data_IF_813025267974
#
_entry.id   IF_813025267974
#
_cell.length_a   1.000
_cell.length_b   1.000
_cell.length_c   1.000
_cell.angle_alpha   90.00
_cell.angle_beta   90.00
_cell.angle_gamma   90.00
#
_symmetry.space_group_name_H-M   'P 1'
#
loop_
_entity.id
_entity.type
_entity.pdbx_description
1 polymer ?
#
# COMPACT_ATOMS: atom_id res chain seq x y z
N UNK A 1 -4.19 6.16 7.41
CA UNK A 1 -4.33 6.66 6.26
C UNK A 1 -5.26 5.45 5.97
N UNK A 2 -4.57 4.33 5.54
CA UNK A 2 -4.88 3.12 4.61
C UNK A 2 -6.15 2.77 5.35
N UNK A 3 -6.52 2.42 6.90
CA UNK A 3 -7.45 2.06 7.24
C UNK A 3 -9.01 2.99 6.85
N UNK A 4 -8.44 4.21 6.59
CA UNK A 4 -9.14 5.00 6.31
C UNK A 4 -9.86 5.24 4.73
N UNK A 5 -9.04 4.70 3.93
CA UNK A 5 -8.99 4.79 2.86
C UNK A 5 -10.21 2.64 2.48
N UNK A 6 -9.88 1.89 3.07
CA UNK A 6 -10.28 0.89 3.28
C UNK A 6 -11.86 0.86 3.37
N UNK A 7 -12.05 1.69 4.48
CA UNK A 7 -13.18 1.43 5.31
C UNK A 7 -14.07 2.64 3.91
N UNK A 8 -13.85 3.84 3.49
CA UNK A 8 -14.29 4.43 2.53
C UNK A 8 -14.82 3.62 1.19
N UNK A 9 -13.74 2.27 0.74
CA UNK A 9 -13.94 1.17 -0.30
C UNK A 9 -15.49 0.43 0.71
N UNK A 10 -15.07 0.16 1.53
CA UNK A 10 -15.90 -0.66 1.95
C UNK A 10 -17.56 0.11 2.11
N UNK A 11 -17.30 1.36 2.89
CA UNK A 11 -18.63 2.43 2.88
C UNK A 11 -19.51 2.46 1.09
N UNK A 12 -18.52 2.37 0.32
CA UNK A 12 -19.17 2.33 -1.29
C UNK A 12 -19.88 1.22 -1.01
N UNK A 13 -19.12 0.33 -0.84
CA UNK A 13 -19.94 -1.44 -1.09
C UNK A 13 -20.74 -1.50 -0.08
N UNK A 14 -20.93 -1.07 1.23
CA UNK A 14 -22.21 -1.21 1.62
C UNK A 14 -23.63 -0.27 1.11
N UNK A 15 -23.07 1.09 0.36
CA UNK A 15 -24.07 1.29 -0.11
C UNK A 15 -24.90 0.51 -1.57
N UNK A 16 -23.85 0.59 -2.54
CA UNK A 16 -23.90 -0.64 -3.66
C UNK A 16 -22.64 -0.99 -4.62
N UNK A 17 -22.63 -2.41 -4.50
CA UNK A 17 -21.19 -2.57 -5.26
C UNK A 17 -20.87 -1.95 -6.74
N UNK A 18 -21.45 -1.33 -7.32
CA UNK A 18 -20.94 -0.14 -8.26
C UNK A 18 -20.41 0.90 -7.91
N UNK A 19 -20.64 1.10 -6.64
CA UNK A 19 -20.70 2.37 -5.97
C UNK A 19 -19.05 2.62 -5.30
N UNK A 20 -19.45 0.88 -4.73
CA UNK A 20 -17.51 0.63 -3.81
C UNK A 20 -16.61 0.98 -5.22
N UNK A 21 -16.98 0.42 -5.97
CA UNK A 21 -15.51 0.24 -7.54
C UNK A 21 -15.50 1.64 -7.95
N UNK A 22 -16.75 2.57 -7.66
CA UNK A 22 -16.18 3.91 -8.58
C UNK A 22 -15.58 4.27 -7.33
N UNK A 23 -15.39 4.27 -5.94
CA UNK A 23 -14.90 5.20 -4.81
C UNK A 23 -13.64 4.06 -4.96
N UNK A 24 -13.41 2.91 -5.09
CA UNK A 24 -12.18 2.37 -4.97
C UNK A 24 -11.46 3.09 -6.46
N UNK A 25 -11.94 3.58 -7.44
CA UNK A 25 -11.30 3.82 -8.84
C UNK A 25 -10.83 5.42 -7.93
N UNK A 26 -11.75 6.04 -7.49
CA UNK A 26 -11.42 7.31 -7.19
C UNK A 26 -10.18 7.14 -5.44
N UNK A 27 -9.81 6.45 -5.02
CA UNK A 27 -9.17 6.14 -4.11
C UNK A 27 -7.88 5.89 -4.87
N UNK A 28 -7.79 5.06 -5.90
CA UNK A 28 -6.22 4.81 -6.56
C UNK A 28 -5.88 6.07 -7.51
N UNK A 29 -7.01 6.53 -8.14
CA UNK A 29 -6.80 8.25 -8.97
C UNK A 29 -5.86 8.98 -7.30
N UNK A 30 -6.22 9.21 -6.87
CA UNK A 30 -5.99 10.08 -5.50
C UNK A 30 -4.32 9.49 -5.06
N UNK A 31 -4.44 8.34 -4.68
CA UNK A 31 -2.71 8.14 -4.38
C UNK A 31 -1.77 7.78 -5.91
N UNK A 32 -3.01 7.93 -6.58
CA UNK A 32 -1.15 8.02 -8.00
C UNK A 32 -1.25 9.28 -8.56
N UNK A 33 -2.00 10.34 -7.91
CA UNK A 33 -1.85 11.51 -7.92
C UNK A 33 -2.02 12.07 -9.33
N UNK A 34 -3.42 11.56 -9.68
CA UNK A 34 -4.16 11.71 -11.28
C UNK A 34 -5.28 12.45 -11.18
N UNK A 35 -5.55 13.15 -9.43
CA UNK A 35 -6.76 14.03 -9.11
C UNK A 35 -6.35 14.74 -7.92
N UNK A 36 -6.23 15.57 -7.99
CA UNK A 36 -6.22 16.65 -6.59
C UNK A 36 -7.13 16.09 -5.66
N UNK A 37 -6.73 16.54 -4.15
CA UNK A 37 -7.57 16.26 -2.88
C UNK A 37 -9.29 16.95 -3.35
N UNK A 38 -9.35 17.84 -3.97
CA UNK A 38 -10.78 18.51 -4.00
C UNK A 38 -11.14 17.67 -4.78
N UNK A 39 -10.68 17.56 -6.06
CA UNK A 39 -11.61 16.80 -7.44
C UNK A 39 -11.85 15.54 -6.69
N UNK A 40 -11.28 14.72 -6.07
CA UNK A 40 -11.52 13.27 -5.19
C UNK A 40 -12.49 13.52 -3.91
N UNK A 41 -12.77 14.80 -3.57
CA UNK A 41 -13.64 15.66 -2.36
C UNK A 41 -14.64 15.41 -2.74
N UNK A 42 -15.14 15.99 -3.76
CA UNK A 42 -16.51 16.70 -5.15
C UNK A 42 -16.47 15.02 -5.41
N UNK A 43 -15.86 14.25 -6.15
CA UNK A 43 -15.99 13.19 -6.76
C UNK A 43 -16.79 12.43 -6.15
N UNK A 44 -16.55 11.93 -4.80
CA UNK A 44 -16.63 11.16 -3.80
C UNK A 44 -18.09 11.25 -3.54
N UNK A 45 -18.11 12.50 -3.32
CA UNK A 45 -19.71 13.40 -2.99
C UNK A 45 -20.77 12.87 -3.78
N UNK A 46 -20.56 13.27 -4.87
CA UNK A 46 -21.45 12.79 -6.19
C UNK A 46 -21.73 11.17 -6.21
N UNK A 47 -20.81 10.33 -5.82
CA UNK A 47 -20.86 9.18 -6.10
C UNK A 47 -21.63 8.23 -5.37
N UNK A 48 -21.48 9.01 -3.65
CA UNK A 48 -22.14 8.48 -2.42
C UNK A 48 -23.20 9.13 -2.33
N UNK A 49 -23.67 10.31 -2.77
CA UNK A 49 -24.40 11.37 -2.17
C UNK A 49 -24.63 11.42 -0.73
N UNK A 50 -23.03 11.36 -0.25
CA UNK A 50 -22.70 12.12 1.32
C UNK A 50 -21.54 13.20 0.93
N UNK A 51 -21.88 13.95 2.16
CA UNK A 51 -20.91 14.98 2.08
C UNK A 51 -19.99 14.82 2.94
N UNK A 52 -18.70 14.88 2.72
CA UNK A 52 -17.53 14.45 3.53
C UNK A 52 -17.27 15.22 4.41
N UNK A 53 -16.78 15.05 5.80
CA UNK A 53 -16.72 15.88 7.04
C UNK A 53 -15.67 16.85 6.59
N UNK A 54 -15.79 18.38 7.62
CA UNK A 54 -15.00 19.04 6.85
C UNK A 54 -13.34 19.03 7.29
N UNK A 55 -12.92 18.02 8.46
CA UNK A 55 -11.54 17.57 9.04
C UNK A 55 -10.75 16.38 8.16
N UNK A 56 -12.16 15.73 6.68
CA UNK A 56 -11.20 14.92 6.03
C UNK A 56 -10.30 15.64 5.16
N UNK A 57 -10.49 16.96 4.56
CA UNK A 57 -9.24 17.40 3.71
C UNK A 57 -7.66 17.64 4.56
N UNK A 58 -8.61 18.71 5.54
CA UNK A 58 -7.09 18.37 6.19
C UNK A 58 -6.18 17.15 6.25
N UNK A 59 -6.76 16.56 6.25
CA UNK A 59 -6.55 14.77 7.55
C UNK A 59 -5.79 14.11 5.88
N UNK A 60 -6.09 14.09 4.85
CA UNK A 60 -5.37 14.04 3.07
C UNK A 60 -4.21 14.75 3.04
N UNK A 61 -4.21 16.14 2.80
CA UNK A 61 -3.32 16.67 3.06
C UNK A 61 -2.18 16.46 3.55
N UNK A 62 -2.39 15.96 5.46
CA UNK A 62 -1.35 15.46 6.23
C UNK A 62 -0.66 14.13 5.64
N UNK A 63 -1.45 12.99 5.59
CA UNK A 63 -0.93 11.83 5.41
C UNK A 63 -0.97 11.42 4.22
N UNK A 64 -1.61 11.94 2.99
CA UNK A 64 -1.22 11.33 1.58
C UNK A 64 0.06 11.60 1.05
N UNK A 65 0.51 12.94 1.54
CA UNK A 65 1.82 12.80 0.81
C UNK A 65 3.19 11.66 1.14
N UNK A 66 2.63 11.20 2.50
CA UNK A 66 3.12 10.14 2.95
C UNK A 66 2.98 8.39 2.21
N UNK A 67 1.98 8.42 2.00
CA UNK A 67 1.34 7.12 1.68
C UNK A 67 1.90 7.22 -0.10
N UNK A 68 1.39 8.88 -0.89
CA UNK A 68 2.43 8.76 -2.33
C UNK A 68 3.86 8.54 -2.28
N UNK A 69 4.37 8.92 -1.38
CA UNK A 69 5.77 8.78 -1.50
C UNK A 69 6.44 7.18 -0.92
N UNK A 70 5.63 6.46 -0.28
CA UNK A 70 5.47 4.95 -0.11
C UNK A 70 5.15 4.33 -1.77
N UNK A 71 4.22 4.49 -2.31
CA UNK A 71 4.14 4.07 -3.43
C UNK A 71 4.57 4.04 -4.62
N UNK A 72 5.11 5.35 -5.15
CA UNK A 72 6.23 5.69 -5.31
C UNK A 72 7.38 4.71 -5.92
N UNK A 73 7.67 4.31 -4.00
CA UNK A 73 8.93 3.88 -4.05
C UNK A 73 8.56 2.19 -4.33
N UNK A 74 7.82 1.82 -4.10
CA UNK A 74 7.63 0.97 -4.44
C UNK A 74 7.18 0.29 -5.80
N UNK A 75 6.31 1.15 -6.70
CA UNK A 75 6.58 1.08 -8.29
C UNK A 75 7.82 1.02 -8.70
N UNK A 76 8.80 2.23 -8.10
CA UNK A 76 10.23 2.17 -8.73
C UNK A 76 10.87 0.93 -8.63
N UNK A 77 10.58 0.10 -7.02
CA UNK A 77 11.22 -1.12 -7.19
C UNK A 77 10.53 -2.21 -8.02
N UNK A 78 9.20 -1.81 -8.48
CA UNK A 78 8.89 -3.07 -9.46
C UNK A 78 9.23 -2.12 -11.20
N UNK A 79 9.78 -1.26 -11.48
CA UNK A 79 10.19 -0.19 -12.44
C UNK A 79 8.72 -0.24 -13.57
N UNK A 80 8.20 -0.03 -12.59
CA UNK A 80 6.42 0.73 -13.00
C UNK A 80 6.10 1.81 -12.76
N UNK A 81 4.88 2.67 -13.52
CA UNK A 81 4.28 4.05 -12.98
C UNK A 81 3.85 3.17 -11.62
N UNK A 82 3.51 4.38 -10.87
CA UNK A 82 2.52 4.10 -9.89
C UNK A 82 0.97 3.96 -9.71
N UNK A 83 0.43 4.08 -11.12
CA UNK A 83 -0.71 3.66 -12.01
C UNK A 83 -0.21 2.17 -11.95
N UNK A 84 0.61 1.92 -13.17
CA UNK A 84 0.42 0.11 -13.22
C UNK A 84 0.68 -0.41 -12.35
N UNK A 85 1.50 -0.10 -11.45
CA UNK A 85 1.76 -1.38 -10.21
C UNK A 85 0.51 -0.95 -9.06
N UNK A 86 0.16 -0.02 -8.84
CA UNK A 86 -1.47 -0.21 -8.60
C UNK A 86 -2.38 -1.21 -9.11
N UNK A 87 -2.29 -1.24 -10.34
CA UNK A 87 -3.70 -1.80 -10.52
C UNK A 87 -3.56 -3.65 -10.52
N UNK A 88 -2.06 -3.89 -10.17
CA UNK A 88 -1.91 -5.74 -9.73
C UNK A 88 -1.67 -5.79 -7.90
N UNK A 89 -1.46 -4.64 -7.67
CA UNK A 89 -1.09 -4.42 -6.05
C UNK A 89 -2.13 -3.44 -4.79
N UNK A 90 -3.07 -3.85 -5.29
CA UNK A 90 -4.09 -2.50 -4.60
C UNK A 90 -4.22 -3.17 -3.46
N UNK A 91 -3.72 -4.49 -2.83
CA UNK A 91 -3.60 -4.50 -1.50
C UNK A 91 -2.44 -3.57 -0.78
N UNK A 92 -1.65 -2.81 -1.42
CA UNK A 92 -0.62 -1.75 -0.57
C UNK A 92 -1.46 -0.53 -0.28
N UNK A 93 -2.15 -0.35 -0.88
CA UNK A 93 -3.23 0.81 -0.29
C UNK A 93 -4.68 0.43 0.69
N UNK A 94 -4.92 -0.59 -0.07
CA UNK A 94 -6.24 -0.66 0.63
C UNK A 94 -6.25 -1.88 1.74
N UNK A 95 -5.54 -2.68 2.28
CA UNK A 95 -5.07 -3.10 3.19
C UNK A 95 -4.30 -2.72 4.10
N UNK A 96 -4.75 -2.38 5.30
CA UNK A 96 -3.84 -1.81 6.78
C UNK A 96 -2.95 -2.21 7.40
N UNK A 97 -3.23 -3.94 6.95
CA UNK A 97 -2.04 -4.61 7.67
C UNK A 97 -1.29 -4.69 6.29
N UNK A 98 -0.59 -4.69 5.39
CA UNK A 98 0.38 -3.89 4.79
C UNK A 98 1.15 -3.72 5.07
N UNK A 99 2.28 -3.84 5.39
CA UNK A 99 3.79 -2.94 5.94
C UNK A 99 4.09 -3.21 5.04
N UNK A 100 4.97 -2.54 3.67
CA UNK A 100 6.07 -3.09 2.77
C UNK A 100 7.26 -3.64 3.44
N UNK A 101 7.32 -3.33 4.42
CA UNK A 101 8.90 -4.17 5.60
C UNK A 101 8.72 -5.12 5.87
N UNK A 102 7.81 -6.41 5.77
CA UNK A 102 7.60 -7.85 6.58
C UNK A 102 7.30 -8.66 4.92
N UNK A 103 7.93 -9.26 3.99
CA UNK A 103 8.32 -10.69 3.60
C UNK A 103 9.57 -10.44 3.27
N UNK A 104 10.65 -9.65 2.83
CA UNK A 104 11.81 -9.74 2.19
C UNK A 104 12.89 -9.75 3.38
N UNK A 105 12.79 -9.11 4.50
CA UNK A 105 13.73 -9.63 5.43
C UNK A 105 13.77 -10.64 5.90
N UNK A 106 12.70 -11.59 6.16
CA UNK A 106 11.89 -12.54 6.48
C UNK A 106 13.10 -13.55 5.84
N UNK A 107 13.18 -13.67 4.67
CA UNK A 107 13.81 -14.73 3.71
C UNK A 107 14.69 -14.37 2.87
N UNK A 108 15.25 -13.41 3.04
CA UNK A 108 16.85 -13.21 2.56
C UNK A 108 17.74 -12.63 2.99
N UNK A 109 18.94 -12.57 3.93
CA UNK A 109 19.63 -13.81 3.18
C UNK A 109 21.06 -14.27 4.38
N UNK A 110 20.92 -15.72 4.23
CA UNK A 110 22.21 -16.24 4.87
C UNK A 110 23.38 -15.42 4.10
N UNK A 111 23.75 -14.70 4.76
CA UNK A 111 25.53 -14.22 5.19
C UNK A 111 26.06 -15.32 6.15
N UNK A 112 25.82 -16.59 6.21
CA UNK A 112 27.22 -17.47 6.99
C UNK A 112 28.64 -17.50 5.91
N UNK A 113 28.84 -16.52 5.53
CA UNK A 113 30.15 -16.19 5.02
C UNK A 113 31.45 -16.78 5.96
N UNK A 114 32.22 -17.22 5.64
CA UNK A 114 33.63 -17.42 5.98
C UNK A 114 34.51 -17.67 7.15
N UNK A 115 34.68 -19.19 7.49
CA UNK A 115 35.05 -19.84 8.81
C UNK A 115 36.20 -20.91 8.57
N UNK A 116 36.42 -20.97 7.06
CA UNK A 116 37.98 -22.13 7.28
C UNK A 116 38.58 -22.74 8.33
N UNK A 117 38.10 -23.99 8.78
CA UNK A 117 39.51 -24.37 9.01
C UNK A 117 38.70 -25.83 8.57
N UNK A 118 39.92 -26.75 7.86
CA UNK A 118 40.33 -28.18 7.17
C UNK A 118 41.23 -28.44 9.54
N UNK A 119 41.13 -29.56 9.46
CA UNK A 119 42.20 -30.61 9.88
C UNK A 119 41.24 -31.91 10.35
N UNK A 120 41.39 -32.97 10.25
CA UNK A 120 41.29 -34.65 10.55
C UNK A 120 41.98 -34.76 11.77
N UNK A 121 41.34 -35.18 12.70
CA UNK A 121 41.65 -36.37 13.39
C UNK A 121 40.85 -37.44 14.00
N UNK A 122 41.39 -38.51 13.87
CA UNK A 122 41.41 -40.23 14.07
C UNK A 122 41.69 -40.17 15.67
N UNK A 123 40.64 -40.77 16.51
CA UNK A 123 41.06 -41.97 17.78
C UNK A 123 39.52 -42.49 17.53
N UNK A 124 40.49 -43.93 17.89
CA UNK A 124 39.25 -45.01 18.31
C UNK A 124 39.51 -45.13 19.99
N UNK A 125 38.34 -46.22 20.39
CA UNK A 125 38.48 -46.99 21.91
C UNK A 125 38.99 -46.43 22.79
N UNK A 126 37.39 -47.03 23.33
CA UNK A 126 37.45 -47.44 24.57
C UNK A 126 36.34 -48.27 25.36
#
# INVERSE_FOLDING_TARGET
MKRFLSTLVQFGNDIAPDTGDRVRALVFSLVSNSITIEEFHHSLQDVTNFPLRPFVVPFLRAHLPLLQRELNNLARLAKQSPQQYLRHHEHVVLDPAFSPSEPSEIFHSDVTENGKRRASDRYSSI
#
